data_IF_297829015836
#
_entry.id   IF_297829015836
#
_cell.length_a   1.000
_cell.length_b   1.000
_cell.length_c   1.000
_cell.angle_alpha   90.00
_cell.angle_beta   90.00
_cell.angle_gamma   90.00
#
_symmetry.space_group_name_H-M   'P 1'
#
loop_
_entity.id
_entity.type
_entity.pdbx_description
1 polymer ?
#
# COMPACT_ATOMS: atom_id res chain seq x y z
N UNK A 1 -6.99 -4.87 9.12
CA UNK A 1 -5.70 -4.05 9.77
C UNK A 1 -4.62 -5.75 10.43
N UNK A 2 -3.43 -5.78 10.25
CA UNK A 2 -2.60 -6.30 11.25
C UNK A 2 -1.52 -5.81 11.67
N UNK A 3 -1.56 -5.76 12.95
CA UNK A 3 -0.93 -5.34 13.96
C UNK A 3 0.78 -5.75 13.99
N UNK A 4 1.66 -5.06 14.23
CA UNK A 4 3.22 -5.42 13.87
C UNK A 4 3.16 -5.77 14.95
N UNK A 5 3.73 -7.05 14.80
CA UNK A 5 4.39 -8.02 15.66
C UNK A 5 5.69 -7.68 16.45
N UNK A 6 6.64 -7.53 15.60
CA UNK A 6 7.86 -6.76 15.69
C UNK A 6 8.18 -5.30 16.34
N UNK A 7 9.34 -5.28 16.41
CA UNK A 7 9.86 -3.58 16.03
C UNK A 7 9.35 -3.12 15.19
N UNK A 8 8.96 -2.16 14.76
CA UNK A 8 8.97 -1.78 13.07
C UNK A 8 10.22 -0.70 12.91
N UNK A 9 10.96 0.14 13.61
CA UNK A 9 12.35 0.54 13.52
C UNK A 9 13.34 -0.15 14.22
N UNK A 10 14.59 0.21 13.83
CA UNK A 10 15.67 -0.85 14.62
C UNK A 10 16.86 0.43 14.50
N UNK A 11 16.50 1.16 13.59
CA UNK A 11 17.20 2.71 13.46
C UNK A 11 18.47 2.56 13.38
N UNK A 12 19.08 1.82 12.71
CA UNK A 12 20.16 1.46 12.44
C UNK A 12 21.24 2.25 11.83
N UNK A 13 22.31 3.10 12.03
CA UNK A 13 23.12 4.18 10.82
C UNK A 13 24.32 3.60 10.34
N UNK A 14 23.97 3.77 8.88
CA UNK A 14 24.81 3.23 7.95
C UNK A 14 25.66 4.55 7.44
N UNK A 15 26.93 4.57 7.55
CA UNK A 15 27.99 5.80 7.28
C UNK A 15 28.56 5.46 5.71
N UNK A 16 29.01 6.54 4.96
CA UNK A 16 29.47 6.21 3.88
C UNK A 16 30.72 6.07 4.17
N UNK A 17 31.59 5.56 2.93
CA UNK A 17 32.87 5.39 3.14
C UNK A 17 33.86 7.08 3.59
N UNK A 18 33.18 8.02 3.35
CA UNK A 18 33.80 9.50 4.23
C UNK A 18 33.18 9.85 5.41
N UNK A 19 32.33 9.13 6.11
CA UNK A 19 31.83 9.53 7.35
C UNK A 19 30.52 10.15 7.49
N UNK A 20 30.36 10.12 6.77
CA UNK A 20 28.63 10.79 6.14
C UNK A 20 27.38 9.92 6.60
N UNK A 21 26.54 10.32 7.28
CA UNK A 21 25.51 8.90 7.59
C UNK A 21 24.46 9.30 6.34
N UNK A 22 24.02 8.20 6.02
CA UNK A 22 23.92 8.03 4.70
C UNK A 22 22.07 7.73 4.93
N UNK A 23 21.89 6.72 5.72
CA UNK A 23 20.78 6.25 5.82
C UNK A 23 20.49 5.51 7.21
N UNK A 24 18.96 5.13 7.41
CA UNK A 24 19.23 4.23 9.01
C UNK A 24 18.22 2.99 8.13
N UNK A 25 18.16 2.00 8.65
CA UNK A 25 17.52 0.44 8.11
C UNK A 25 16.95 -0.06 9.28
N UNK A 26 16.83 -1.19 9.20
CA UNK A 26 16.43 -2.44 9.97
C UNK A 26 17.68 -3.64 10.59
N UNK A 27 17.74 -4.31 11.42
CA UNK A 27 18.97 -5.20 11.33
C UNK A 27 18.68 -6.18 10.46
N UNK A 28 17.70 -6.25 10.01
CA UNK A 28 17.90 -7.68 8.87
C UNK A 28 18.95 -6.72 7.38
N UNK A 29 18.49 -5.62 6.89
CA UNK A 29 19.28 -5.00 6.28
C UNK A 29 20.91 -4.82 6.39
N UNK A 30 21.44 -4.75 7.95
CA UNK A 30 22.68 -4.25 8.10
C UNK A 30 23.46 -6.07 8.03
N UNK A 31 22.52 -7.05 8.46
CA UNK A 31 23.58 -8.26 8.50
C UNK A 31 23.71 -8.36 7.24
N UNK A 32 22.54 -7.83 6.11
CA UNK A 32 23.06 -8.49 4.34
C UNK A 32 24.43 -7.74 4.01
N UNK A 33 24.27 -6.30 4.67
CA UNK A 33 25.83 -5.88 4.18
C UNK A 33 27.00 -6.47 4.95
N UNK A 34 26.61 -7.03 6.37
CA UNK A 34 28.19 -7.39 7.03
C UNK A 34 28.26 -8.63 6.21
N UNK A 35 26.93 -9.75 6.12
CA UNK A 35 27.52 -11.15 5.91
C UNK A 35 27.88 -11.40 4.56
N UNK A 36 27.90 -10.12 3.36
CA UNK A 36 28.50 -9.94 2.12
C UNK A 36 29.66 -8.99 2.34
N UNK A 37 30.65 -9.09 3.70
CA UNK A 37 31.51 -7.63 3.61
C UNK A 37 31.47 -6.48 2.54
N UNK A 38 30.47 -6.24 2.67
CA UNK A 38 30.42 -4.84 2.26
C UNK A 38 30.29 -3.75 2.81
N UNK A 39 30.38 -4.01 4.24
CA UNK A 39 30.57 -2.85 5.37
C UNK A 39 31.41 -3.61 6.71
N UNK A 40 31.80 -2.32 7.22
CA UNK A 40 32.35 -2.79 8.35
C UNK A 40 31.57 -2.57 9.86
N UNK A 41 31.38 -2.85 10.80
CA UNK A 41 30.70 -2.42 12.08
C UNK A 41 31.52 -1.41 12.62
N UNK A 42 31.23 -0.15 13.09
CA UNK A 42 31.82 0.68 13.91
C UNK A 42 31.17 1.28 15.00
N UNK A 43 29.77 0.43 15.43
CA UNK A 43 29.64 0.64 17.09
C UNK A 43 28.09 -0.04 16.92
N UNK A 44 27.98 -0.47 18.07
CA UNK A 44 26.68 -1.29 18.19
C UNK A 44 25.46 -1.16 17.71
N UNK A 45 25.05 -0.11 16.97
CA UNK A 45 24.39 0.60 15.90
C UNK A 45 24.65 1.24 14.87
N UNK A 46 25.89 1.03 14.32
CA UNK A 46 26.46 1.96 13.14
C UNK A 46 27.48 0.65 12.35
N UNK A 47 27.23 0.74 10.74
CA UNK A 47 27.86 0.31 9.87
C UNK A 47 28.92 1.65 9.31
N UNK A 48 29.61 1.00 8.72
CA UNK A 48 30.35 2.16 7.63
C UNK A 48 31.04 1.54 5.96
N UNK A 49 30.07 1.63 5.09
CA UNK A 49 30.45 1.36 3.63
C UNK A 49 32.27 1.18 3.23
N UNK A 50 31.94 -0.09 2.81
CA UNK A 50 33.69 -0.13 2.67
C UNK A 50 34.07 0.00 0.89
N UNK A 51 32.67 0.72 0.16
CA UNK A 51 32.91 1.37 -1.38
C UNK A 51 31.95 2.88 -1.44
N UNK A 52 31.96 3.15 -2.78
CA UNK A 52 31.72 4.71 -2.82
C UNK A 52 30.29 4.31 -3.36
N UNK A 53 28.94 4.20 -3.50
CA UNK A 53 27.94 4.04 -3.58
C UNK A 53 27.72 4.89 -4.68
N UNK A 54 26.76 4.73 -5.26
CA UNK A 54 26.26 5.73 -6.96
C UNK A 54 25.26 6.82 -6.30
N UNK A 55 24.79 7.21 -5.11
CA UNK A 55 24.03 7.61 -4.85
C UNK A 55 24.41 8.48 -2.97
N UNK A 56 24.21 9.31 -2.63
CA UNK A 56 24.60 10.30 -1.72
C UNK A 56 23.22 9.34 -0.33
N UNK A 57 22.40 8.64 -1.33
CA UNK A 57 21.31 8.69 0.18
C UNK A 57 20.33 9.62 0.80
N UNK A 58 20.62 10.09 1.89
CA UNK A 58 19.65 10.48 2.31
C UNK A 58 20.56 11.66 2.95
N UNK A 59 21.80 12.30 2.87
CA UNK A 59 23.14 13.03 3.58
C UNK A 59 22.35 14.47 3.87
N UNK A 60 21.45 15.02 2.92
CA UNK A 60 20.81 16.13 3.36
C UNK A 60 19.17 16.40 3.92
N UNK A 61 18.37 15.13 3.94
CA UNK A 61 17.31 14.77 4.03
C UNK A 61 16.98 14.51 6.04
N UNK A 62 16.70 15.69 6.68
CA UNK A 62 16.65 15.49 8.16
C UNK A 62 15.56 14.11 8.05
N UNK A 63 14.38 14.45 7.92
CA UNK A 63 13.23 13.60 7.87
C UNK A 63 13.81 11.80 7.45
N UNK A 64 14.62 11.47 6.90
CA UNK A 64 14.85 10.10 6.42
C UNK A 64 16.57 9.91 7.77
N UNK A 65 16.92 10.71 7.63
CA UNK A 65 18.22 10.65 8.72
C UNK A 65 17.64 10.69 10.69
N UNK A 66 16.66 11.04 10.96
CA UNK A 66 15.85 11.01 12.33
C UNK A 66 15.96 10.02 12.79
N UNK A 67 16.00 9.82 13.84
CA UNK A 67 15.64 8.40 14.96
C UNK A 67 14.03 8.17 14.89
N UNK A 68 13.48 7.21 14.29
CA UNK A 68 12.30 7.09 14.65
C UNK A 68 11.52 5.88 15.89
N UNK A 69 10.13 6.58 16.03
CA UNK A 69 10.09 5.95 17.37
C UNK A 69 8.99 5.09 17.18
N UNK A 70 8.79 3.44 17.97
CA UNK A 70 8.00 2.65 17.86
C UNK A 70 6.36 3.19 18.83
N UNK A 71 6.36 3.77 18.25
CA UNK A 71 4.61 4.82 18.67
C UNK A 71 3.98 4.69 17.53
N UNK A 72 2.75 4.93 17.55
CA UNK A 72 1.56 5.68 16.70
C UNK A 72 2.34 7.18 16.90
N UNK A 73 1.58 7.95 15.81
CA UNK A 73 2.39 9.37 15.13
C UNK A 73 1.12 10.54 15.89
N UNK A 74 -0.03 9.50 16.10
CA UNK A 74 -1.07 10.59 16.62
C UNK A 74 -1.55 10.62 17.98
N UNK A 75 -1.23 9.49 18.94
CA UNK A 75 -1.78 9.88 19.92
C UNK A 75 -0.38 9.11 20.67
N UNK A 76 0.51 8.48 20.33
CA UNK A 76 1.61 8.28 21.19
C UNK A 76 1.74 6.94 21.58
N UNK A 77 0.60 5.93 21.26
CA UNK A 77 0.40 4.98 22.18
C UNK A 77 1.60 3.83 21.18
N UNK A 78 2.01 2.96 22.22
CA UNK A 78 2.89 1.86 21.64
C UNK A 78 3.07 0.30 21.15
N UNK A 79 1.49 0.24 21.63
CA UNK A 79 1.16 -1.03 21.17
C UNK A 79 -0.11 -0.94 20.22
N UNK A 80 -0.27 -2.47 19.56
CA UNK A 80 -0.59 -2.49 18.34
C UNK A 80 -0.75 -1.65 17.10
N UNK A 81 0.29 -1.63 17.31
CA UNK A 81 0.88 -0.11 15.86
C UNK A 81 0.89 -0.94 14.43
N UNK A 82 0.48 -0.49 13.87
CA UNK A 82 0.00 -0.58 12.33
C UNK A 82 0.48 0.36 11.18
N UNK A 83 1.32 -0.32 9.77
CA UNK A 83 1.56 0.99 9.11
C UNK A 83 0.77 1.40 8.55
N UNK A 84 0.21 2.80 8.62
CA UNK A 84 -0.44 3.56 7.69
C UNK A 84 -0.39 4.05 6.61
N UNK A 85 -0.96 3.95 5.61
CA UNK A 85 -0.26 4.43 4.42
C UNK A 85 -0.76 5.88 4.26
N UNK A 86 -0.27 6.77 4.24
CA UNK A 86 -1.03 8.41 3.88
C UNK A 86 -1.90 8.30 2.73
N UNK A 87 -1.29 8.36 1.85
CA UNK A 87 -1.85 7.80 0.36
C UNK A 87 -2.15 6.47 0.43
N UNK A 88 -3.43 6.32 -0.52
CA UNK A 88 -3.59 4.83 -0.36
C UNK A 88 -3.04 4.13 -1.53
N UNK A 89 -2.73 3.09 -0.43
CA UNK A 89 -2.21 2.13 -1.52
C UNK A 89 -2.69 1.42 -3.15
N UNK A 90 -4.06 1.87 -3.85
CA UNK A 90 -5.07 1.21 -4.49
C UNK A 90 -4.27 2.71 -5.23
N UNK A 91 -4.31 3.50 -5.08
CA UNK A 91 -3.70 5.03 -6.28
C UNK A 91 -2.14 4.99 -6.40
N UNK A 92 -1.63 4.92 -4.82
CA UNK A 92 0.19 4.46 -5.01
C UNK A 92 0.49 3.25 -6.10
N UNK A 93 0.16 2.12 -5.69
CA UNK A 93 0.72 1.44 -6.77
C UNK A 93 1.15 1.83 -8.22
N UNK A 94 0.18 2.46 -8.76
CA UNK A 94 -0.32 2.64 -10.05
C UNK A 94 0.80 4.16 -10.56
N UNK A 95 1.34 4.53 -9.23
CA UNK A 95 2.10 5.68 -9.85
C UNK A 95 3.54 5.41 -10.31
N UNK A 96 3.94 6.79 -11.17
CA UNK A 96 5.65 6.19 -11.62
C UNK A 96 6.37 5.95 -10.63
N UNK A 97 7.44 5.50 -11.52
CA UNK A 97 8.60 4.68 -9.84
C UNK A 97 9.35 5.54 -9.42
N UNK A 98 9.54 6.71 -10.12
CA UNK A 98 10.34 7.92 -9.55
C UNK A 98 9.25 8.27 -8.51
N UNK A 99 7.73 8.14 -8.35
CA UNK A 99 7.38 8.55 -7.14
C UNK A 99 7.28 7.57 -6.18
N UNK A 100 6.55 6.29 -6.41
CA UNK A 100 6.71 5.31 -5.90
C UNK A 100 7.78 4.76 -4.69
N UNK A 101 8.67 4.53 -5.20
CA UNK A 101 10.30 4.38 -4.88
C UNK A 101 10.52 4.86 -3.36
N UNK A 102 10.20 6.29 -3.53
CA UNK A 102 9.99 6.74 -1.56
C UNK A 102 8.79 6.59 -0.76
N UNK A 103 8.57 5.22 -0.60
CA UNK A 103 7.07 4.71 -0.26
C UNK A 103 7.31 4.99 1.30
N UNK A 104 8.62 4.92 1.89
CA UNK A 104 8.85 5.20 3.04
C UNK A 104 8.46 6.42 4.12
N UNK A 105 7.97 8.09 3.14
CA UNK A 105 8.06 8.92 3.30
C UNK A 105 6.61 9.31 4.09
N UNK A 106 5.85 8.32 3.23
CA UNK A 106 4.04 8.47 3.96
C UNK A 106 3.71 7.21 4.47
N UNK A 107 4.33 6.28 4.97
CA UNK A 107 4.34 5.02 5.52
C UNK A 107 4.46 5.59 6.91
N UNK A 108 3.17 5.65 8.07
CA UNK A 108 3.17 6.37 9.38
C UNK A 108 2.72 4.77 10.54
N UNK A 109 3.38 4.84 11.24
CA UNK A 109 2.93 4.44 12.15
C UNK A 109 1.49 4.73 13.27
N UNK A 110 0.58 3.78 13.44
CA UNK A 110 -0.85 4.10 13.72
C UNK A 110 -0.59 3.11 14.62
N UNK A 111 -1.69 3.22 16.19
CA UNK A 111 -2.09 2.21 16.27
C UNK A 111 -3.44 1.93 16.22
N UNK A 112 -3.91 0.65 16.17
CA UNK A 112 -5.37 0.11 15.45
C UNK A 112 -6.64 1.30 15.65
N UNK A 113 -6.66 1.72 16.89
CA UNK A 113 -7.88 2.90 17.13
C UNK A 113 -8.03 3.94 16.31
N UNK A 114 -6.55 4.55 16.28
CA UNK A 114 -6.09 5.84 15.59
C UNK A 114 -6.57 5.30 13.99
N UNK A 115 -5.86 4.43 13.67
CA UNK A 115 -6.10 4.05 11.96
C UNK A 115 -7.70 3.92 11.22
N UNK A 116 -8.11 3.12 12.66
CA UNK A 116 -9.26 2.89 12.04
C UNK A 116 -10.14 3.59 12.40
N UNK A 117 -10.04 4.89 12.79
CA UNK A 117 -10.78 6.60 12.95
C UNK A 117 -10.65 6.79 12.08
N UNK A 118 -9.46 7.45 11.61
CA UNK A 118 -8.99 7.86 10.12
C UNK A 118 -8.96 7.51 8.94
N UNK A 119 -9.26 5.38 8.99
CA UNK A 119 -9.78 4.54 7.39
C UNK A 119 -11.61 5.13 7.55
N UNK A 120 -12.17 5.71 8.12
CA UNK A 120 -13.44 6.28 8.27
C UNK A 120 -13.84 7.88 7.54
N UNK A 121 -12.66 8.58 7.80
CA UNK A 121 -12.79 9.71 7.29
C UNK A 121 -12.20 9.74 6.05
N UNK A 122 -10.87 8.82 5.37
CA UNK A 122 -10.14 8.44 4.30
C UNK A 122 -11.10 7.59 3.19
N UNK A 123 -12.23 6.88 3.95
CA UNK A 123 -13.55 6.17 3.02
C UNK A 123 -14.01 7.64 2.15
N UNK A 124 -14.69 8.30 3.58
CA UNK A 124 -15.00 9.64 2.65
C UNK A 124 -14.30 10.48 1.48
N UNK A 125 -13.18 10.80 1.93
CA UNK A 125 -12.57 11.10 0.85
C UNK A 125 -12.10 10.26 -0.45
N UNK A 126 -12.43 8.85 -0.33
CA UNK A 126 -12.30 7.96 -1.79
C UNK A 126 -13.83 8.50 -2.31
N UNK A 127 -14.69 8.48 -1.61
CA UNK A 127 -16.51 8.47 -2.55
C UNK A 127 -16.40 9.99 -3.24
N UNK A 128 -15.61 11.06 -2.46
CA UNK A 128 -15.44 12.45 -3.19
C UNK A 128 -14.85 12.25 -4.45
N UNK A 129 -13.48 11.68 -4.40
CA UNK A 129 -12.82 11.53 -5.60
C UNK A 129 -13.40 10.66 -6.64
N UNK A 130 -14.06 9.16 -6.14
CA UNK A 130 -14.56 8.82 -7.29
C UNK A 130 -15.75 9.22 -8.05
N UNK A 131 -16.74 10.69 -7.30
CA UNK A 131 -17.22 10.84 -8.13
C UNK A 131 -16.57 12.20 -8.61
N UNK A 132 -15.53 12.62 -8.51
CA UNK A 132 -15.23 13.89 -9.08
C UNK A 132 -14.14 13.55 -10.37
N UNK A 133 -13.94 12.06 -10.38
CA UNK A 133 -13.25 11.66 -11.60
C UNK A 133 -14.73 11.25 -12.10
N UNK A 134 -15.73 11.05 -11.95
CA UNK A 134 -16.98 9.81 -12.65
C UNK A 134 -16.69 8.10 -12.69
N UNK A 135 -16.07 7.87 -11.49
CA UNK A 135 -15.39 6.10 -11.94
C UNK A 135 -15.97 5.52 -10.14
N UNK A 136 -16.64 5.00 -10.18
CA UNK A 136 -16.98 3.80 -8.71
C UNK A 136 -15.93 3.34 -8.20
N UNK A 137 -15.62 3.37 -6.96
CA UNK A 137 -14.58 2.84 -6.25
C UNK A 137 -13.81 0.97 -6.06
N UNK A 138 -15.01 0.46 -7.15
CA UNK A 138 -14.77 -0.81 -7.41
C UNK A 138 -13.65 -0.82 -9.38
N UNK A 139 -13.93 0.59 -9.83
CA UNK A 139 -13.64 0.24 -11.11
C UNK A 139 -14.81 -0.16 -12.37
N UNK A 140 -14.59 -0.28 -13.06
CA UNK A 140 -16.09 -0.11 -14.30
C UNK A 140 -15.41 -1.11 -15.28
N UNK A 141 -16.14 -1.96 -15.89
CA UNK A 141 -16.18 -2.94 -16.79
C UNK A 141 -16.13 -4.19 -15.65
N UNK A 142 -16.89 -4.43 -15.03
CA UNK A 142 -17.24 -5.78 -14.16
C UNK A 142 -18.58 -6.34 -14.60
N UNK A 143 -18.77 -7.54 -14.76
CA UNK A 143 -20.36 -8.11 -15.09
C UNK A 143 -20.27 -9.05 -13.69
N UNK A 144 -21.22 -9.19 -13.28
CA UNK A 144 -22.15 -10.00 -12.02
C UNK A 144 -22.03 -11.31 -12.56
N UNK A 145 -21.35 -12.22 -11.99
CA UNK A 145 -22.27 -13.75 -12.56
C UNK A 145 -23.17 -14.51 -11.64
N UNK A 146 -24.21 -13.98 -11.42
CA UNK A 146 -25.16 -14.31 -11.10
C UNK A 146 -25.65 -15.62 -10.62
N UNK A 147 -25.04 -16.21 -11.75
CA UNK A 147 -25.69 -18.35 -11.44
C UNK A 147 -24.55 -18.28 -10.40
N UNK A 148 -23.14 -17.94 -10.42
CA UNK A 148 -22.13 -18.45 -9.62
C UNK A 148 -22.43 -17.35 -8.51
N UNK A 149 -23.06 -16.31 -8.26
CA UNK A 149 -23.20 -15.59 -7.00
C UNK A 149 -24.24 -16.60 -6.19
N UNK A 150 -25.30 -17.15 -7.16
CA UNK A 150 -26.00 -18.18 -6.49
C UNK A 150 -26.17 -19.34 -6.24
N UNK A 151 -24.98 -20.03 -6.91
CA UNK A 151 -24.55 -21.07 -6.26
C UNK A 151 -23.56 -21.03 -4.56
N UNK A 152 -22.71 -20.22 -5.12
CA UNK A 152 -22.01 -19.49 -3.98
C UNK A 152 -22.78 -19.27 -2.66
N UNK A 153 -23.55 -18.38 -2.29
CA UNK A 153 -24.44 -18.69 -1.60
C UNK A 153 -24.78 -19.92 -0.74
N UNK A 154 -25.59 -20.59 -1.87
CA UNK A 154 -25.71 -21.47 -1.62
C UNK A 154 -25.29 -22.89 -0.49
N UNK A 155 -24.25 -22.74 -1.30
CA UNK A 155 -22.69 -23.21 -0.76
C UNK A 155 -22.60 -22.41 1.08
N UNK A 156 -22.48 -21.44 0.81
CA UNK A 156 -22.20 -20.51 1.99
C UNK A 156 -23.59 -21.01 3.10
N UNK A 157 -24.57 -21.07 3.28
CA UNK A 157 -26.11 -21.13 3.67
C UNK A 157 -25.69 -22.85 4.18
N UNK A 158 -25.15 -24.24 3.36
CA UNK A 158 -25.40 -25.06 3.83
C UNK A 158 -24.10 -25.29 4.89
N UNK A 159 -23.13 -24.40 4.94
CA UNK A 159 -21.96 -24.49 6.38
C UNK A 159 -22.89 -23.87 7.46
N UNK A 160 -23.99 -23.31 7.45
CA UNK A 160 -24.82 -22.99 8.43
C UNK A 160 -24.98 -23.91 9.49
N UNK A 161 -25.28 -24.03 10.57
CA UNK A 161 -25.81 -25.11 11.70
C UNK A 161 -27.62 -24.66 11.49
N UNK A 162 -28.66 -25.44 11.74
CA UNK A 162 -30.14 -25.14 12.12
C UNK A 162 -30.85 -25.33 10.67
N UNK A 163 -30.58 -25.35 9.55
CA UNK A 163 -31.03 -25.39 8.44
C UNK A 163 -32.49 -25.76 8.29
N UNK A 164 -33.62 -25.50 7.84
CA UNK A 164 -34.90 -26.72 7.80
C UNK A 164 -34.65 -27.72 6.78
N UNK A 165 -35.20 -28.80 7.22
CA UNK A 165 -34.68 -30.30 6.08
C UNK A 165 -34.76 -29.84 4.49
N UNK A 166 -36.34 -29.01 4.46
CA UNK A 166 -36.37 -28.75 3.11
C UNK A 166 -35.99 -27.74 2.11
N UNK A 167 -35.18 -26.91 2.86
CA UNK A 167 -34.17 -25.81 2.78
C UNK A 167 -32.70 -26.52 2.24
N UNK A 168 -32.09 -27.17 2.74
CA UNK A 168 -31.34 -28.10 2.70
C UNK A 168 -31.14 -28.96 1.66
N UNK A 169 -32.63 -29.54 1.07
CA UNK A 169 -32.69 -30.13 -0.15
C UNK A 169 -32.57 -29.03 -1.43
N UNK A 170 -33.38 -28.17 -0.69
CA UNK A 170 -32.93 -26.51 -2.26
C UNK A 170 -31.73 -26.40 -2.22
N UNK A 171 -31.34 -26.12 -1.28
CA UNK A 171 -29.99 -25.85 -1.30
C UNK A 171 -28.61 -26.72 -1.88
N UNK A 172 -28.76 -28.10 -1.71
CA UNK A 172 -28.45 -29.54 -2.42
C UNK A 172 -28.57 -28.82 -3.72
N UNK A 173 -29.52 -29.45 -4.04
CA UNK A 173 -30.44 -29.26 -5.51
C UNK A 173 -29.52 -28.58 -6.68
N UNK A 174 -29.34 -27.03 -6.00
CA UNK A 174 -28.45 -25.92 -6.31
C UNK A 174 -27.01 -26.16 -6.62
N UNK A 175 -26.34 -26.83 -5.92
CA UNK A 175 -25.03 -27.27 -5.88
C UNK A 175 -25.05 -28.71 -6.97
N UNK A 176 -25.84 -29.19 -6.41
CA UNK A 176 -26.15 -30.73 -7.34
C UNK A 176 -26.02 -30.07 -8.91
N UNK A 177 -26.90 -29.69 -9.38
CA UNK A 177 -27.04 -28.87 -10.70
C UNK A 177 -26.04 -27.97 -11.61
N UNK A 178 -25.36 -27.60 -10.30
CA UNK A 178 -23.94 -26.83 -10.79
C UNK A 178 -22.89 -27.90 -11.24
N UNK A 179 -22.65 -28.76 -10.04
CA UNK A 179 -21.79 -29.56 -10.76
C UNK A 179 -21.90 -30.25 -11.77
N UNK A 180 -23.32 -30.96 -12.51
CA UNK A 180 -23.80 -31.57 -13.04
C UNK A 180 -23.22 -30.98 -14.86
N UNK A 181 -23.94 -29.69 -14.50
CA UNK A 181 -23.26 -28.56 -15.52
C UNK A 181 -21.98 -27.86 -16.30
N UNK A 182 -20.96 -27.94 -14.85
CA UNK A 182 -19.87 -27.50 -15.25
C UNK A 182 -19.26 -28.62 -15.45
N UNK A 183 -18.73 -29.56 -15.44
CA UNK A 183 -18.38 -31.10 -15.14
C UNK A 183 -17.01 -30.40 -14.63
N UNK A 184 -16.68 -29.69 -13.80
CA UNK A 184 -15.57 -29.46 -13.28
C UNK A 184 -15.28 -29.72 -11.62
N UNK A 185 -16.18 -30.23 -10.87
CA UNK A 185 -16.07 -31.34 -9.38
C UNK A 185 -16.47 -32.71 -10.07
N UNK A 186 -15.05 -33.29 -9.95
CA UNK A 186 -15.36 -34.75 -9.96
C UNK A 186 -15.37 -35.66 -8.73
N UNK A 187 -15.65 -34.92 -7.51
CA UNK A 187 -15.73 -35.18 -6.54
C UNK A 187 -17.29 -35.79 -6.01
N UNK A 188 -17.62 -36.70 -5.40
CA UNK A 188 -19.29 -36.76 -4.96
C UNK A 188 -19.22 -36.51 -3.62
N UNK A 189 -18.41 -36.46 -2.95
CA UNK A 189 -18.59 -35.28 -1.20
C UNK A 189 -19.20 -34.15 -1.66
N UNK A 190 -20.03 -34.13 -0.65
CA UNK A 190 -20.64 -32.34 -0.78
C UNK A 190 -20.20 -31.43 -0.06
N UNK A 191 -18.84 -31.55 0.52
CA UNK A 191 -17.84 -30.93 1.61
C UNK A 191 -16.70 -30.10 0.44
N UNK A 192 -16.81 -31.40 -0.56
CA UNK A 192 -15.78 -30.74 -1.59
C UNK A 192 -16.47 -30.23 -2.98
N UNK A 193 -17.74 -30.73 -2.98
CA UNK A 193 -18.73 -29.42 -3.84
C UNK A 193 -18.93 -28.18 -2.82
N UNK A 194 -19.24 -28.14 -1.72
CA UNK A 194 -19.32 -26.69 -0.98
C UNK A 194 -17.72 -25.62 -1.02
N UNK A 195 -16.87 -26.52 -0.69
CA UNK A 195 -16.13 -25.22 -1.06
C UNK A 195 -15.25 -24.76 -2.36
N UNK A 196 -15.49 -25.96 -3.32
CA UNK A 196 -15.13 -25.81 -4.68
C UNK A 196 -16.22 -24.35 -5.03
N UNK A 197 -17.88 -24.57 -4.92
CA UNK A 197 -18.63 -23.43 -5.16
C UNK A 197 -18.44 -22.32 -3.92
N UNK A 198 -17.63 -22.21 -2.87
CA UNK A 198 -17.28 -20.98 -2.33
C UNK A 198 -15.85 -20.26 -3.25
N UNK A 199 -15.43 -21.23 -3.88
CA UNK A 199 -14.10 -20.49 -4.45
C UNK A 199 -14.48 -19.89 -6.20
N UNK A 200 -15.62 -19.74 -6.08
CA UNK A 200 -16.45 -19.17 -7.47
C UNK A 200 -16.12 -17.48 -7.85
N UNK A 201 -15.98 -17.11 -8.63
CA UNK A 201 -15.96 -15.57 -9.07
C UNK A 201 -17.30 -14.90 -9.03
N UNK A 202 -17.39 -13.99 -8.16
CA UNK A 202 -19.23 -13.57 -8.36
C UNK A 202 -19.10 -12.61 -9.36
N UNK A 203 -17.92 -11.91 -10.21
CA UNK A 203 -17.82 -11.07 -10.94
C UNK A 203 -16.80 -11.68 -12.07
N UNK A 204 -16.56 -11.23 -13.34
CA UNK A 204 -15.70 -11.22 -14.47
C UNK A 204 -15.14 -9.86 -14.79
N UNK A 205 -13.89 -9.67 -15.32
CA UNK A 205 -13.17 -8.70 -16.14
C UNK A 205 -14.15 -8.53 -17.34
N UNK A 206 -14.38 -7.71 -17.84
CA UNK A 206 -14.64 -7.23 -19.51
C UNK A 206 -13.77 -6.69 -19.90
N UNK A 207 -13.50 -6.71 -21.12
CA UNK A 207 -12.01 -5.96 -22.04
C UNK A 207 -11.96 -4.40 -21.48
N UNK A 208 -13.26 -3.69 -21.35
CA UNK A 208 -13.35 -2.39 -20.90
C UNK A 208 -12.97 -2.62 -19.27
N UNK A 209 -12.75 -3.23 -18.74
CA UNK A 209 -11.99 -3.44 -16.97
C UNK A 209 -11.28 -2.26 -16.94
N UNK A 210 -11.04 -1.21 -15.72
CA UNK A 210 -10.10 -0.71 -15.18
C UNK A 210 -10.52 -0.06 -13.85
N UNK A 211 -9.31 -0.23 -12.81
CA UNK A 211 -9.63 -0.07 -11.52
C UNK A 211 -9.82 1.68 -11.20
N UNK A 212 -10.71 1.71 -10.09
CA UNK A 212 -10.21 2.89 -9.60
C UNK A 212 -9.04 4.03 -9.92
N UNK A 213 -8.32 3.47 -9.22
CA UNK A 213 -7.13 3.98 -8.95
C UNK A 213 -5.75 3.90 -10.40
N UNK A 214 -6.15 3.33 -11.10
CA UNK A 214 -5.40 3.33 -12.39
C UNK A 214 -6.29 3.94 -13.23
N UNK A 215 -7.24 4.36 -13.28
CA UNK A 215 -7.99 5.41 -14.14
C UNK A 215 -7.81 6.80 -13.65
N UNK A 216 -7.91 6.80 -11.99
CA UNK A 216 -7.37 8.35 -11.56
C UNK A 216 -5.95 8.60 -11.76
N UNK A 217 -4.94 7.97 -11.26
CA UNK A 217 -3.69 7.88 -11.76
C UNK A 217 -3.75 8.73 -13.42
N UNK A 218 -4.02 7.40 -14.09
CA UNK A 218 -3.79 7.79 -15.50
C UNK A 218 -4.10 9.53 -15.92
N UNK A 219 -5.39 9.80 -15.45
CA UNK A 219 -5.63 11.07 -15.60
C UNK A 219 -5.05 12.11 -14.86
N UNK A 220 -4.30 11.56 -13.16
CA UNK A 220 -3.13 13.18 -12.89
C UNK A 220 -1.56 12.81 -13.74
N UNK A 221 -1.41 11.86 -14.84
CA UNK A 221 -0.12 11.69 -15.08
C UNK A 221 -0.64 12.25 -16.66
N UNK A 222 -1.72 12.89 -17.39
CA UNK A 222 -1.89 13.37 -18.49
C UNK A 222 -1.11 14.71 -18.27
N UNK A 223 -0.78 15.60 -17.25
CA UNK A 223 0.04 16.75 -17.84
C UNK A 223 1.08 16.78 -16.91
N UNK A 224 1.83 16.02 -17.70
CA UNK A 224 3.74 16.55 -17.36
C UNK A 224 3.99 17.31 -18.02
N UNK A 225 5.33 17.75 -17.40
CA UNK A 225 6.12 18.86 -17.88
C UNK A 225 7.55 18.27 -17.60
N UNK A 226 8.17 18.11 -18.85
CA UNK A 226 9.87 18.10 -18.23
C UNK A 226 10.40 19.36 -17.75
N UNK A 227 11.68 19.01 -16.42
CA UNK A 227 12.19 19.77 -16.20
C UNK A 227 13.92 19.33 -16.48
N UNK A 228 14.18 20.67 -16.80
CA UNK A 228 15.72 20.98 -17.65
C UNK A 228 16.67 21.70 -16.28
N UNK A 229 17.60 20.74 -15.57
CA UNK A 229 18.12 21.21 -14.84
C UNK A 229 18.99 21.97 -15.28
N UNK A 230 19.25 22.94 -15.25
CA UNK A 230 19.85 24.54 -15.98
C UNK A 230 21.70 24.65 -14.61
N UNK A 231 22.06 23.45 -14.28
CA UNK A 231 23.14 23.19 -13.46
C UNK A 231 24.32 23.51 -14.08
N UNK A 232 25.03 24.17 -13.90
CA UNK A 232 26.28 24.46 -14.78
C UNK A 232 27.25 23.04 -14.19
N UNK A 233 27.82 22.21 -14.88
CA UNK A 233 28.57 21.10 -14.61
C UNK A 233 27.93 19.55 -14.55
N UNK A 234 26.79 19.40 -15.03
CA UNK A 234 26.41 18.04 -15.34
C UNK A 234 26.52 17.75 -16.47
N UNK A 235 27.77 16.73 -17.24
CA UNK A 235 27.45 15.91 -18.46
C UNK A 235 26.32 15.14 -18.90
N UNK A 236 25.32 15.19 -18.67
CA UNK A 236 23.70 14.56 -19.00
C UNK A 236 23.25 15.67 -18.57
N UNK A 237 22.36 16.32 -20.02
CA UNK A 237 20.96 16.95 -19.52
C UNK A 237 20.12 15.72 -18.90
N UNK A 238 19.76 15.91 -17.48
CA UNK A 238 19.06 14.68 -17.00
C UNK A 238 17.24 15.28 -17.21
N UNK A 239 16.79 15.52 -18.21
CA UNK A 239 15.25 15.48 -18.08
C UNK A 239 14.68 14.82 -17.05
N UNK A 240 13.56 15.54 -15.95
CA UNK A 240 13.18 14.87 -15.52
C UNK A 240 11.86 14.97 -15.26
N UNK A 241 10.78 14.17 -15.82
CA UNK A 241 9.71 14.21 -15.94
C UNK A 241 8.54 14.44 -14.02
N UNK A 242 7.86 15.94 -14.60
CA UNK A 242 7.18 16.04 -13.45
C UNK A 242 5.65 16.03 -13.79
N UNK A 243 5.01 16.17 -12.96
CA UNK A 243 3.26 15.71 -12.92
C UNK A 243 2.61 16.72 -11.73
N UNK A 244 2.10 17.50 -11.79
CA UNK A 244 1.69 18.65 -10.92
C UNK A 244 0.37 18.14 -10.17
N UNK A 245 -0.76 17.51 -11.27
CA UNK A 245 -1.80 16.97 -10.70
C UNK A 245 -1.66 15.99 -9.41
N UNK A 246 -0.35 15.00 -9.81
CA UNK A 246 0.03 14.40 -8.86
C UNK A 246 0.59 14.47 -7.37
N UNK A 247 1.29 15.89 -7.77
CA UNK A 247 1.99 16.17 -6.79
C UNK A 247 0.62 17.04 -6.06
N UNK A 248 -0.31 17.67 -6.37
CA UNK A 248 -1.29 17.68 -5.92
C UNK A 248 -2.41 17.02 -4.85
N UNK A 249 -2.43 15.86 -5.99
CA UNK A 249 -3.15 14.88 -5.74
C UNK A 249 -2.40 14.01 -3.76
N UNK A 250 -1.01 13.88 -4.25
CA UNK A 250 -0.28 13.62 -3.24
C UNK A 250 -0.77 14.56 -1.46
N UNK A 251 -0.08 15.79 -2.28
CA UNK A 251 -0.72 16.96 -1.11
C UNK A 251 -2.01 16.93 -0.24
N UNK A 252 -3.21 16.69 -1.50
CA UNK A 252 -4.24 16.18 -0.91
C UNK A 252 -4.30 15.27 0.04
N UNK A 253 -3.85 14.47 0.21
CA UNK A 253 -3.97 12.81 1.27
C UNK A 253 -3.29 13.48 2.14
N UNK A 254 -1.98 13.91 2.48
CA UNK A 254 -1.01 14.29 3.08
C UNK A 254 -1.79 15.35 3.90
N UNK A 255 -2.17 16.50 3.68
CA UNK A 255 -3.07 17.80 4.29
C UNK A 255 -4.35 17.04 4.78
N UNK A 256 -5.45 15.92 4.13
CA UNK A 256 -6.21 15.10 4.60
C UNK A 256 -6.15 14.34 6.32
N UNK A 257 -4.77 13.93 6.04
CA UNK A 257 -4.10 12.92 7.12
C UNK A 257 -4.30 13.78 8.16
N UNK A 258 -3.05 15.25 8.32
CA UNK A 258 -2.73 15.69 9.16
C UNK A 258 -4.09 16.48 9.71
N UNK A 259 -4.61 17.30 9.09
CA UNK A 259 -6.40 18.10 9.56
C UNK A 259 -6.75 16.74 10.49
N UNK A 260 -7.04 15.56 9.59
CA UNK A 260 -8.01 14.58 10.71
C UNK A 260 -7.83 14.02 11.58
N UNK A 261 -6.33 14.00 11.77
CA UNK A 261 -5.84 13.21 12.45
C UNK A 261 -5.09 13.53 13.73
N UNK A 262 -4.56 15.23 13.87
CA UNK A 262 -3.93 16.13 14.60
C UNK A 262 -3.21 15.68 15.05
N UNK A 263 -2.02 15.24 14.69
CA UNK A 263 -1.00 13.96 14.85
C UNK A 263 0.12 14.86 15.68
N UNK A 264 0.44 14.43 17.31
CA UNK A 264 0.73 15.04 18.31
C UNK A 264 2.10 14.68 18.25
N UNK A 265 2.58 13.22 17.78
CA UNK A 265 4.06 12.97 17.22
C UNK A 265 4.58 12.48 16.41
N UNK A 266 4.02 12.75 15.55
CA UNK A 266 4.62 12.75 13.99
C UNK A 266 5.76 13.94 13.92
N UNK A 267 6.71 13.60 13.17
CA UNK A 267 7.84 14.47 12.99
C UNK A 267 7.63 16.19 12.54
N UNK A 268 8.58 16.55 13.30
CA UNK A 268 8.44 18.15 12.44
C UNK A 268 9.04 18.10 11.14
N UNK A 269 9.68 17.18 10.81
CA UNK A 269 10.49 17.54 9.50
C UNK A 269 9.67 16.75 8.29
N UNK A 270 8.40 16.03 8.72
CA UNK A 270 7.40 15.69 7.75
C UNK A 270 6.44 16.52 7.65
N UNK A 271 6.94 16.59 5.89
CA UNK A 271 6.03 18.57 5.30
C UNK A 271 4.92 17.67 4.48
N UNK A 272 3.25 17.96 4.23
CA UNK A 272 2.45 18.12 3.71
C UNK A 272 3.16 18.10 2.07
N UNK A 273 4.19 19.11 1.35
CA UNK A 273 4.65 19.78 0.67
C UNK A 273 6.11 19.51 0.32
N UNK A 274 6.32 18.38 1.10
CA UNK A 274 7.71 17.79 0.69
C UNK A 274 7.80 17.42 -0.79
N UNK A 275 8.84 16.96 -1.56
CA UNK A 275 9.13 16.29 -2.63
C UNK A 275 8.62 15.37 -2.74
N UNK A 276 7.78 15.02 -3.62
CA UNK A 276 7.41 13.64 -3.72
C UNK A 276 8.64 12.62 -5.15
N UNK A 277 9.59 13.35 -5.42
CA UNK A 277 10.12 12.62 -6.25
C UNK A 277 11.84 12.10 -5.84
N UNK A 278 12.21 10.90 -6.06
CA UNK A 278 13.62 10.33 -5.69
C UNK A 278 14.65 11.52 -6.57
N UNK A 279 15.64 12.19 -6.00
CA UNK A 279 16.58 13.15 -6.97
C UNK A 279 17.97 12.13 -7.02
#
# INVERSE_FOLDING_TARGET
>A
MQSIRERAYDNWKVYSLGGELMFRCNTKKISWYLSRNLANQIADDSIQLNFQPKGLGHIFDKYHLEDRCNFCVCCGDNENLTRHHVVPEMYRRQMPEVVKSHTNHDILLMCIRCHTSYEKAASELKKKIAKDYNIPLNGRGRVRLDYNVKVKKAASALNKIGIPEDRMRELRNILITWQQTTNKVKSDKLDDIIEQALMLPEYEKTNEFIEHGEYVVSQLLKDSHDVTGSGEGASSSSTRERWPKLEEFIYLWRDHFVKTTKPQFLSKHWKVFDSIYVE
#
